data_IF_584609737122
#
_entry.id   IF_584609737122
#
_cell.length_a   1.000
_cell.length_b   1.000
_cell.length_c   1.000
_cell.angle_alpha   90.00
_cell.angle_beta   90.00
_cell.angle_gamma   90.00
#
_symmetry.space_group_name_H-M   'P 1'
#
loop_
_entity.id
_entity.type
_entity.pdbx_description
1 polymer ?
#
# COMPACT_ATOMS: atom_id res chain seq x y z
N UNK A 1 -5.35 -3.37 -2.04
CA UNK A 1 -4.35 -2.85 -0.56
C UNK A 1 -4.18 -4.16 -0.14
N UNK A 2 -3.93 -5.60 -1.06
CA UNK A 2 -3.35 -6.34 -0.49
C UNK A 2 -1.85 -6.99 -1.30
N UNK A 3 -1.71 -6.40 -2.36
CA UNK A 3 -0.84 -6.43 -3.91
C UNK A 3 0.84 -5.93 -3.21
N UNK A 4 0.91 -5.34 -1.87
CA UNK A 4 2.22 -4.93 -1.18
C UNK A 4 2.31 -6.45 -0.08
N UNK A 5 1.52 -6.63 -0.06
CA UNK A 5 1.49 -7.92 1.62
C UNK A 5 2.84 -9.10 1.42
N UNK A 6 2.66 -9.77 0.25
CA UNK A 6 2.84 -11.19 0.37
C UNK A 6 4.50 -11.26 -0.12
N UNK A 7 5.46 -10.48 -0.20
CA UNK A 7 6.40 -10.86 -0.01
C UNK A 7 7.54 -10.65 0.87
N UNK A 8 7.33 -11.30 2.06
CA UNK A 8 8.09 -11.90 3.40
C UNK A 8 8.76 -12.66 3.09
N UNK A 9 10.36 -12.84 2.99
CA UNK A 9 11.53 -13.82 2.73
C UNK A 9 10.95 -14.84 4.04
N UNK A 10 10.63 -15.86 3.26
CA UNK A 10 10.34 -16.90 4.45
C UNK A 10 8.90 -17.29 4.69
N UNK A 11 8.09 -16.33 3.86
CA UNK A 11 6.69 -16.38 4.28
C UNK A 11 6.21 -17.25 2.72
N UNK A 12 6.08 -18.61 2.12
CA UNK A 12 5.58 -18.56 0.46
C UNK A 12 4.13 -19.34 0.62
N UNK A 13 3.64 -17.88 0.01
CA UNK A 13 2.05 -18.69 -0.39
C UNK A 13 2.19 -20.18 -0.95
N UNK A 14 1.59 -21.05 -0.17
CA UNK A 14 1.34 -22.31 -0.43
C UNK A 14 0.52 -22.72 -2.17
N UNK A 15 -0.47 -22.09 -1.82
CA UNK A 15 -1.19 -21.93 -2.73
C UNK A 15 -2.06 -20.22 -2.95
N UNK A 16 -2.16 -20.15 -4.43
CA UNK A 16 -2.54 -18.66 -4.74
C UNK A 16 -3.69 -19.16 -5.69
N UNK A 17 -4.80 -18.82 -4.94
CA UNK A 17 -6.28 -19.44 -5.75
C UNK A 17 -6.93 -17.22 -6.48
N UNK A 18 -7.17 -17.43 -7.73
CA UNK A 18 -7.57 -16.42 -8.38
C UNK A 18 -8.58 -16.09 -9.25
N UNK A 19 -9.63 -15.77 -8.77
CA UNK A 19 -10.80 -15.61 -9.63
C UNK A 19 -11.32 -13.69 -10.20
N UNK A 20 -12.76 -13.97 -10.98
CA UNK A 20 -12.74 -13.21 -11.27
C UNK A 20 -13.64 -12.17 -10.23
N UNK A 21 -13.04 -10.71 -9.86
CA UNK A 21 -13.57 -10.23 -8.46
C UNK A 21 -14.81 -9.48 -9.68
N UNK A 22 -15.50 -8.27 -8.69
CA UNK A 22 -16.70 -7.72 -9.17
C UNK A 22 -16.33 -6.67 -10.14
N UNK A 23 -15.00 -6.20 -10.80
CA UNK A 23 -14.75 -5.01 -11.89
C UNK A 23 -13.50 -5.52 -12.47
N UNK A 24 -12.21 -4.76 -12.65
CA UNK A 24 -11.45 -5.15 -13.12
C UNK A 24 -9.95 -5.21 -12.20
N UNK A 25 -10.47 -5.81 -11.27
CA UNK A 25 -9.62 -6.52 -10.21
C UNK A 25 -9.82 -8.05 -9.58
N UNK A 26 -9.19 -8.79 -10.32
CA UNK A 26 -9.35 -10.51 -10.15
C UNK A 26 -9.50 -10.36 -8.13
N UNK A 27 -10.31 -11.33 -7.86
CA UNK A 27 -10.04 -11.22 -6.57
C UNK A 27 -8.57 -12.79 -6.33
N UNK A 28 -7.60 -12.23 -5.89
CA UNK A 28 -6.60 -13.47 -5.35
C UNK A 28 -6.63 -13.64 -4.08
N UNK A 29 -6.87 -14.73 -3.59
CA UNK A 29 -6.29 -15.15 -2.12
C UNK A 29 -5.13 -15.74 -1.95
N UNK A 30 -4.18 -16.05 -1.41
CA UNK A 30 -3.32 -16.52 -1.12
C UNK A 30 -3.07 -17.96 0.04
N UNK A 31 -3.03 -19.16 -0.09
CA UNK A 31 -2.97 -20.05 1.54
C UNK A 31 -1.26 -19.88 1.68
N UNK A 32 -1.10 -19.25 3.36
CA UNK A 32 -0.09 -19.68 3.62
C UNK A 32 -0.08 -20.72 4.63
N UNK A 33 0.95 -21.56 4.75
CA UNK A 33 1.19 -22.23 6.07
C UNK A 33 1.41 -21.80 7.13
N UNK A 34 1.30 -21.69 8.41
CA UNK A 34 1.95 -21.20 9.40
C UNK A 34 1.92 -22.19 10.41
N UNK A 35 3.24 -22.94 9.75
CA UNK A 35 3.47 -24.16 10.70
C UNK A 35 4.95 -23.63 10.86
N UNK A 36 5.28 -23.22 12.58
CA UNK A 36 6.79 -23.04 12.86
C UNK A 36 6.52 -21.58 14.09
N UNK A 37 7.25 -22.14 15.25
CA UNK A 37 6.96 -20.68 16.18
C UNK A 37 8.06 -19.73 15.62
N UNK A 38 7.25 -18.91 15.08
CA UNK A 38 7.77 -17.46 14.67
C UNK A 38 9.13 -16.96 15.47
N UNK A 39 10.13 -17.65 15.45
CA UNK A 39 11.44 -16.89 16.63
C UNK A 39 12.42 -16.34 14.95
N UNK A 40 12.27 -14.72 15.81
CA UNK A 40 12.97 -13.90 15.02
C UNK A 40 12.59 -12.93 14.01
N UNK A 41 11.62 -13.39 13.15
CA UNK A 41 11.50 -11.81 12.62
C UNK A 41 10.10 -11.10 13.12
N UNK A 42 10.82 -9.93 13.31
CA UNK A 42 9.83 -8.85 13.80
C UNK A 42 9.52 -7.71 13.17
N UNK A 43 8.66 -7.11 12.37
CA UNK A 43 8.86 -5.80 11.59
C UNK A 43 8.13 -4.88 12.10
N UNK A 44 7.27 -5.18 13.48
CA UNK A 44 6.49 -4.21 14.04
C UNK A 44 7.26 -3.35 15.32
N UNK A 45 7.29 -1.90 15.60
CA UNK A 45 7.80 -2.10 16.69
C UNK A 45 7.86 -2.98 18.39
N UNK A 46 8.51 -3.07 19.14
CA UNK A 46 8.50 -4.02 20.24
C UNK A 46 7.06 -3.32 21.27
N UNK A 47 6.65 -1.83 20.76
CA UNK A 47 6.26 -1.15 21.90
C UNK A 47 5.21 -0.04 20.86
N UNK A 48 3.88 -0.07 21.93
CA UNK A 48 3.44 1.16 21.27
C UNK A 48 3.88 2.78 21.28
N UNK A 49 4.34 2.75 20.22
CA UNK A 49 5.26 3.98 19.79
C UNK A 49 4.67 5.66 19.71
N UNK A 50 5.25 6.69 20.33
CA UNK A 50 4.88 8.37 20.19
C UNK A 50 5.34 8.64 19.45
N UNK A 51 5.39 9.28 18.28
CA UNK A 51 5.70 10.06 17.26
C UNK A 51 6.24 11.92 17.66
N UNK A 52 5.28 11.89 18.47
CA UNK A 52 4.99 13.55 19.54
C UNK A 52 6.57 13.68 20.67
N UNK A 53 6.57 12.45 21.01
CA UNK A 53 7.39 12.52 22.16
C UNK A 53 8.32 12.88 21.51
N UNK A 54 8.72 14.22 22.81
CA UNK A 54 10.26 14.58 23.35
C UNK A 54 10.77 13.47 23.81
N UNK A 55 12.14 13.19 23.53
CA UNK A 55 13.30 12.70 24.23
C UNK A 55 14.29 13.01 23.85
N UNK A 56 15.53 12.83 24.96
CA UNK A 56 17.46 13.33 24.28
C UNK A 56 17.85 12.19 24.09
N UNK A 57 18.16 12.01 22.72
CA UNK A 57 19.00 10.98 22.15
C UNK A 57 20.20 10.46 22.91
N UNK A 58 20.71 11.62 22.75
CA UNK A 58 22.40 11.73 23.00
C UNK A 58 22.00 10.52 24.95
N UNK A 59 21.39 11.08 25.60
CA UNK A 59 21.70 10.42 27.21
C UNK A 59 20.93 8.79 26.66
N UNK A 60 20.43 8.74 25.69
CA UNK A 60 19.81 7.08 25.14
C UNK A 60 20.84 6.63 24.33
N UNK A 61 21.78 6.99 23.76
CA UNK A 61 22.36 6.44 22.54
C UNK A 61 23.74 6.35 23.20
N UNK A 62 24.33 7.33 24.03
CA UNK A 62 25.75 7.36 24.35
C UNK A 62 26.00 6.09 25.22
N UNK A 63 25.36 5.34 25.82
CA UNK A 63 25.84 4.22 26.68
C UNK A 63 26.07 2.85 25.32
N UNK A 64 25.44 2.67 24.22
CA UNK A 64 25.48 1.99 23.30
C UNK A 64 26.67 2.72 22.13
N UNK A 65 27.18 3.66 22.08
CA UNK A 65 27.06 4.29 20.95
C UNK A 65 29.02 3.28 20.38
N UNK A 66 29.26 2.62 21.37
CA UNK A 66 30.76 1.90 21.28
C UNK A 66 30.36 0.57 20.28
N UNK A 67 29.52 0.27 21.07
CA UNK A 67 28.73 -1.33 20.72
C UNK A 67 28.57 -1.14 19.02
N UNK A 68 27.42 0.06 19.12
CA UNK A 68 27.47 0.07 17.64
C UNK A 68 28.50 0.35 16.62
N UNK A 69 29.84 1.11 16.96
CA UNK A 69 30.83 0.88 16.03
C UNK A 69 31.70 -0.15 16.43
N UNK A 70 31.77 -1.03 17.41
CA UNK A 70 31.66 -2.15 17.01
C UNK A 70 31.57 -2.70 15.82
N UNK A 71 29.65 -3.18 16.07
CA UNK A 71 29.20 -3.94 15.13
C UNK A 71 29.31 -3.11 13.53
N UNK A 72 29.78 -2.21 13.33
CA UNK A 72 30.35 -1.45 12.01
C UNK A 72 31.09 -1.83 11.78
N UNK A 73 32.48 -1.70 12.83
CA UNK A 73 33.67 -2.32 12.47
C UNK A 73 33.71 -3.77 12.11
N UNK A 74 32.60 -4.88 12.68
CA UNK A 74 32.43 -6.20 12.14
C UNK A 74 32.00 -6.41 10.65
N UNK A 75 31.18 -5.32 10.48
CA UNK A 75 30.33 -5.65 9.15
C UNK A 75 28.88 -6.12 9.88
N UNK A 76 28.41 -6.08 10.76
CA UNK A 76 27.76 -6.85 11.37
C UNK A 76 26.26 -6.03 11.27
N UNK A 77 25.93 -5.83 10.34
CA UNK A 77 24.59 -4.87 9.86
C UNK A 77 23.62 -4.83 10.61
N UNK A 78 22.98 -6.16 10.81
CA UNK A 78 21.83 -6.75 11.30
C UNK A 78 22.25 -6.78 13.04
N UNK A 79 23.13 -6.97 13.76
CA UNK A 79 23.13 -6.52 15.02
C UNK A 79 23.09 -4.73 15.19
N UNK A 80 24.17 -4.24 14.21
CA UNK A 80 23.97 -2.71 14.21
C UNK A 80 22.38 -2.22 14.06
N UNK A 81 21.25 -2.68 13.26
CA UNK A 81 20.78 -2.11 12.99
C UNK A 81 19.41 -2.67 14.18
N UNK A 82 19.43 -3.40 14.96
CA UNK A 82 18.72 -3.71 16.02
C UNK A 82 18.82 -3.11 17.36
N UNK A 83 20.07 -2.78 16.94
CA UNK A 83 20.54 -1.40 18.29
C UNK A 83 19.93 -0.92 17.94
N UNK A 84 19.95 0.51 17.26
CA UNK A 84 19.75 1.28 16.80
C UNK A 84 18.60 1.42 16.68
N UNK A 85 17.37 0.70 16.08
CA UNK A 85 16.28 0.59 16.04
C UNK A 85 15.65 0.31 17.54
N UNK A 86 16.23 -0.57 18.36
CA UNK A 86 15.82 -1.04 19.90
C UNK A 86 15.74 0.49 20.61
N UNK A 87 16.95 1.29 20.30
CA UNK A 87 16.98 2.49 21.09
C UNK A 87 16.18 3.85 20.58
N UNK A 88 15.70 3.86 19.42
CA UNK A 88 14.72 4.39 18.57
C UNK A 88 13.37 3.96 19.35
N UNK A 89 12.88 2.75 19.22
CA UNK A 89 11.82 2.38 20.06
C UNK A 89 11.66 2.56 21.69
N UNK A 90 12.27 2.21 22.27
CA UNK A 90 12.71 3.15 23.80
C UNK A 90 12.80 4.31 23.88
N UNK A 91 13.06 5.54 22.99
CA UNK A 91 13.21 6.53 23.12
C UNK A 91 11.56 7.15 22.61
N UNK A 92 11.13 6.39 21.97
CA UNK A 92 9.90 6.51 21.10
C UNK A 92 8.55 5.71 22.32
N UNK A 93 8.89 5.19 22.55
CA UNK A 93 7.87 4.41 23.54
C UNK A 93 6.94 5.06 24.58
N UNK A 94 5.69 4.73 24.24
CA UNK A 94 4.42 5.44 25.42
C UNK A 94 4.83 5.28 26.46
N UNK A 95 5.09 6.14 27.65
CA UNK A 95 5.19 5.91 29.14
C UNK A 95 4.05 5.09 29.39
N UNK A 96 4.12 3.67 29.92
CA UNK A 96 2.86 2.95 29.93
C UNK A 96 1.95 3.29 31.20
N UNK A 97 0.47 4.06 30.73
CA UNK A 97 -0.57 3.41 31.33
C UNK A 97 -1.71 3.58 30.35
N UNK A 98 -1.98 4.61 29.35
CA UNK A 98 -3.47 5.04 28.98
C UNK A 98 -3.46 4.66 27.46
N UNK A 99 -2.28 4.10 26.75
CA UNK A 99 -2.74 4.18 25.05
C UNK A 99 -3.48 2.95 24.91
N UNK A 100 -5.05 3.23 24.95
CA UNK A 100 -5.74 2.76 23.97
C UNK A 100 -5.74 3.21 22.50
N UNK A 101 -5.58 1.84 21.49
CA UNK A 101 -4.86 2.27 20.10
C UNK A 101 -6.26 2.60 19.65
N UNK A 102 -5.90 3.82 18.51
CA UNK A 102 -6.86 4.22 17.85
C UNK A 102 -7.80 3.32 16.72
N UNK A 103 -8.61 2.56 16.98
CA UNK A 103 -9.03 1.39 16.33
C UNK A 103 -9.30 2.14 14.59
N UNK A 104 -9.25 1.87 14.20
CA UNK A 104 -9.39 2.30 12.46
C UNK A 104 -10.70 2.67 12.64
N UNK A 105 -10.98 3.75 11.92
CA UNK A 105 -12.31 4.82 12.32
C UNK A 105 -13.08 3.68 10.93
N UNK A 106 -14.44 3.22 11.90
CA UNK A 106 -15.47 2.04 11.47
C UNK A 106 -16.36 3.12 10.79
N UNK A 107 -16.50 2.25 9.91
CA UNK A 107 -18.16 2.92 8.56
C UNK A 107 -19.05 2.75 9.66
N UNK A 108 -19.00 2.32 10.49
CA UNK A 108 -20.93 2.14 11.32
C UNK A 108 -20.40 3.02 12.82
N UNK A 109 -21.76 3.14 12.75
CA UNK A 109 -21.72 4.11 14.28
C UNK A 109 -21.36 3.39 15.50
N UNK A 110 -21.47 3.92 16.62
CA UNK A 110 -21.13 3.04 17.83
C UNK A 110 -22.99 2.16 18.37
N UNK A 111 -23.42 2.96 17.71
CA UNK A 111 -25.03 3.23 17.88
C UNK A 111 -25.49 1.74 16.85
N UNK A 112 -25.43 1.71 15.82
CA UNK A 112 -25.26 0.63 14.57
C UNK A 112 -24.60 -0.55 15.10
N UNK A 113 -23.53 -0.60 15.60
CA UNK A 113 -22.55 -1.91 15.77
C UNK A 113 -23.57 -2.68 17.53
N UNK A 114 -24.06 -1.85 18.09
CA UNK A 114 -24.62 -1.98 19.34
C UNK A 114 -25.47 -2.64 19.22
N UNK A 115 -26.79 -2.13 17.92
CA UNK A 115 -27.68 -2.79 17.34
C UNK A 115 -27.72 -4.14 16.64
N UNK A 116 -26.59 -4.19 16.16
CA UNK A 116 -26.37 -5.77 14.91
C UNK A 116 -25.57 -6.67 15.85
N UNK A 117 -24.92 -6.04 16.64
CA UNK A 117 -24.53 -6.96 18.44
C UNK A 117 -25.98 -7.43 18.76
N UNK A 118 -26.96 -6.89 19.17
CA UNK A 118 -27.89 -7.31 19.67
C UNK A 118 -28.87 -7.97 18.85
N UNK A 119 -29.11 -7.73 18.23
CA UNK A 119 -29.71 -8.65 16.63
C UNK A 119 -29.33 -9.80 16.33
N UNK A 120 -27.72 -10.09 16.62
CA UNK A 120 -27.14 -11.00 16.89
C UNK A 120 -27.29 -11.82 17.65
N UNK A 121 -26.99 -11.62 18.78
CA UNK A 121 -27.26 -12.36 20.18
C UNK A 121 -29.24 -12.90 20.07
N UNK A 122 -29.57 -11.39 19.92
CA UNK A 122 -31.12 -12.28 19.76
C UNK A 122 -31.72 -13.67 19.07
N UNK A 123 -30.98 -13.44 17.80
CA UNK A 123 -31.14 -14.12 17.04
C UNK A 123 -30.24 -16.16 17.09
N UNK A 124 -29.02 -15.84 17.63
CA UNK A 124 -28.33 -16.87 18.35
C UNK A 124 -29.21 -17.70 19.33
N UNK A 125 -30.06 -16.91 20.44
CA UNK A 125 -30.59 -17.24 20.98
C UNK A 125 -31.78 -17.76 20.55
N UNK A 126 -33.06 -17.50 19.84
CA UNK A 126 -33.85 -17.68 19.24
C UNK A 126 -33.52 -18.94 18.21
N UNK A 127 -32.37 -19.11 17.63
CA UNK A 127 -31.62 -20.35 17.18
C UNK A 127 -31.62 -21.54 18.28
N UNK A 128 -31.27 -21.40 19.13
CA UNK A 128 -30.70 -22.51 20.31
C UNK A 128 -32.22 -22.88 20.49
N UNK A 129 -33.22 -22.46 20.88
CA UNK A 129 -34.78 -22.03 21.61
C UNK A 129 -35.20 -23.63 20.73
N UNK A 130 -34.85 -22.98 19.30
CA UNK A 130 -35.89 -23.76 18.19
C UNK A 130 -34.86 -24.95 18.15
N UNK A 131 -33.30 -25.29 18.64
CA UNK A 131 -33.25 -26.50 18.74
C UNK A 131 -32.96 -27.20 20.15
N UNK A 132 -33.68 -27.06 21.12
CA UNK A 132 -34.35 -27.28 21.94
C UNK A 132 -32.52 -27.75 23.01
N UNK A 133 -31.96 -26.74 22.84
CA UNK A 133 -30.62 -26.49 23.29
C UNK A 133 -30.71 -26.66 25.04
N UNK A 134 -29.91 -26.75 25.89
CA UNK A 134 -29.97 -26.86 27.37
C UNK A 134 -29.27 -25.02 27.19
N UNK A 135 -29.36 -24.54 28.71
CA UNK A 135 -29.05 -23.37 29.06
C UNK A 135 -29.50 -21.55 28.33
N UNK A 136 -30.63 -21.84 27.62
CA UNK A 136 -31.52 -20.78 26.57
C UNK A 136 -31.77 -19.88 27.88
N UNK A 137 -32.46 -20.18 29.50
CA UNK A 137 -33.00 -19.07 29.76
C UNK A 137 -31.65 -17.97 30.52
N UNK A 138 -30.45 -18.77 30.70
CA UNK A 138 -29.83 -18.12 31.24
C UNK A 138 -28.99 -17.25 30.23
N UNK A 139 -29.10 -17.03 28.87
CA UNK A 139 -28.49 -16.44 28.08
C UNK A 139 -29.66 -15.37 27.68
N UNK A 140 -31.02 -15.79 28.08
CA UNK A 140 -31.65 -14.61 27.96
C UNK A 140 -31.82 -13.94 29.20
N UNK A 141 -31.66 -14.34 30.10
CA UNK A 141 -31.02 -13.14 30.83
C UNK A 141 -30.11 -11.94 30.58
N UNK A 142 -28.93 -12.65 30.09
CA UNK A 142 -27.53 -11.89 30.03
C UNK A 142 -28.50 -10.29 28.82
N UNK A 143 -29.40 -11.26 27.87
CA UNK A 143 -29.54 -10.51 26.59
C UNK A 143 -30.43 -9.08 26.85
N UNK A 144 -31.64 -9.85 27.83
CA UNK A 144 -32.59 -8.83 28.50
C UNK A 144 -31.73 -7.68 29.01
N UNK A 145 -30.72 -7.80 30.10
CA UNK A 145 -29.77 -6.61 30.28
C UNK A 145 -29.48 -5.84 29.36
N UNK A 146 -29.12 -6.60 28.34
CA UNK A 146 -27.87 -5.87 27.31
C UNK A 146 -28.79 -5.13 26.70
N UNK A 147 -30.20 -5.23 26.32
CA UNK A 147 -31.66 -4.87 25.53
C UNK A 147 -31.65 -3.62 26.60
N UNK A 148 -32.08 -3.79 27.57
CA UNK A 148 -32.82 -2.71 28.43
C UNK A 148 -31.45 -1.58 28.38
N UNK A 149 -30.13 -2.13 28.63
CA UNK A 149 -29.19 -0.58 28.21
C UNK A 149 -29.28 -0.06 27.06
N UNK A 150 -29.39 -0.79 26.32
CA UNK A 150 -29.62 -0.07 24.84
C UNK A 150 -30.53 0.84 24.73
N UNK A 151 -31.86 0.08 25.26
CA UNK A 151 -33.13 1.44 25.38
C UNK A 151 -32.73 2.53 26.42
N UNK A 152 -32.38 2.47 27.34
CA UNK A 152 -31.69 3.68 28.08
C UNK A 152 -31.05 4.52 27.93
N UNK A 153 -30.17 3.70 26.90
CA UNK A 153 -29.17 4.66 25.96
C UNK A 153 -29.48 5.41 24.83
N UNK A 154 -30.49 5.19 24.09
CA UNK A 154 -31.24 5.50 23.53
C UNK A 154 -32.47 5.20 23.64
N UNK A 155 -33.38 6.84 23.83
CA UNK A 155 -34.54 6.86 24.30
C UNK A 155 -35.59 6.46 23.36
N UNK A 156 -34.92 6.69 22.09
CA UNK A 156 -35.99 6.54 20.54
C UNK A 156 -36.09 4.97 20.49
N UNK A 157 -35.01 4.41 21.09
CA UNK A 157 -35.77 2.95 21.26
C UNK A 157 -36.03 2.26 22.42
N UNK A 158 -37.08 3.18 23.12
CA UNK A 158 -37.82 2.30 24.51
C UNK A 158 -39.01 1.54 24.03
N UNK A 159 -39.41 1.50 23.33
CA UNK A 159 -40.32 0.20 22.59
C UNK A 159 -39.73 -0.68 22.63
N UNK A 160 -38.44 -1.27 22.40
CA UNK A 160 -37.63 -2.31 21.99
C UNK A 160 -38.08 -3.20 23.57
N UNK A 161 -38.49 -2.89 24.21
CA UNK A 161 -38.88 -3.74 25.15
C UNK A 161 -39.94 -4.35 25.43
N UNK A 162 -40.80 -3.77 24.62
CA UNK A 162 -42.63 -4.02 24.51
C UNK A 162 -42.57 -4.90 23.18
N UNK A 163 -41.28 -4.97 22.37
CA UNK A 163 -41.45 -6.28 21.76
C UNK A 163 -40.56 -7.76 22.40
N UNK A 164 -40.72 -9.03 21.52
CA UNK A 164 -40.91 -10.59 21.94
C UNK A 164 -40.00 -11.45 21.13
N UNK A 165 -38.96 -12.49 21.13
CA UNK A 165 -38.86 -13.13 20.00
C UNK A 165 -37.87 -12.44 18.68
N UNK A 166 -38.99 -12.98 17.56
CA UNK A 166 -38.55 -12.64 16.34
C UNK A 166 -39.38 -11.24 15.90
N UNK A 167 -40.56 -10.73 16.46
CA UNK A 167 -40.60 -9.15 16.90
C UNK A 167 -39.60 -8.25 17.08
N UNK A 168 -39.10 -8.55 18.21
CA UNK A 168 -37.41 -7.81 18.61
C UNK A 168 -36.77 -7.90 17.86
N UNK A 169 -36.69 -9.12 17.31
CA UNK A 169 -35.35 -9.51 16.12
C UNK A 169 -35.57 -8.33 15.16
N UNK A 170 -36.79 -8.31 14.52
CA UNK A 170 -36.73 -7.36 12.83
C UNK A 170 -36.89 -6.46 13.34
N UNK A 171 -37.56 -5.60 15.53
CA UNK A 171 -36.81 -4.64 14.96
C UNK A 171 -35.39 -3.77 15.27
N UNK A 172 -35.10 -4.52 15.96
CA UNK A 172 -33.97 -4.08 16.38
C UNK A 172 -32.83 -4.39 14.50
N UNK A 173 -33.20 -4.95 13.86
CA UNK A 173 -32.90 -5.24 12.13
C UNK A 173 -32.81 -3.79 11.61
N UNK A 174 -34.55 -3.45 12.03
CA UNK A 174 -35.19 -2.23 11.02
C UNK A 174 -34.59 -1.08 11.44
N UNK A 175 -34.38 -1.16 13.30
CA UNK A 175 -33.57 0.13 13.83
C UNK A 175 -31.87 0.25 13.52
N UNK A 176 -31.11 -1.08 13.10
CA UNK A 176 -29.83 -0.48 13.19
C UNK A 176 -29.69 -0.36 11.15
N UNK A 177 -30.54 -1.20 10.33
CA UNK A 177 -30.88 -0.24 9.35
C UNK A 177 -31.47 1.48 9.05
N UNK A 178 -32.02 1.56 9.51
CA UNK A 178 -32.24 3.44 9.29
C UNK A 178 -30.67 3.87 10.54
N UNK A 179 -30.28 3.89 11.20
CA UNK A 179 -29.22 4.02 11.37
C UNK A 179 -28.05 4.29 10.43
N UNK A 180 -27.67 3.26 9.65
CA UNK A 180 -27.13 3.19 8.84
C UNK A 180 -27.27 3.97 7.96
N UNK A 181 -28.60 3.94 7.66
CA UNK A 181 -28.94 5.11 6.54
C UNK A 181 -28.78 6.46 6.59
N UNK A 182 -29.23 6.42 8.01
CA UNK A 182 -29.38 8.24 8.64
C UNK A 182 -27.52 8.66 8.25
N UNK A 183 -26.61 7.37 9.32
CA UNK A 183 -25.29 7.83 9.42
C UNK A 183 -24.54 7.82 8.20
N UNK A 184 -24.93 6.99 6.72
CA UNK A 184 -24.98 7.35 5.27
C UNK A 184 -24.98 8.84 4.83
N UNK A 185 -26.43 9.42 4.87
CA UNK A 185 -26.86 10.59 4.24
C UNK A 185 -25.87 11.67 4.82
N UNK A 186 -25.49 11.26 6.32
CA UNK A 186 -25.25 12.60 7.08
C UNK A 186 -23.53 12.67 6.58
N UNK A 187 -22.87 11.38 6.47
CA UNK A 187 -21.59 11.39 5.85
C UNK A 187 -21.51 11.95 4.03
N UNK A 188 -22.81 11.61 3.38
CA UNK A 188 -22.82 12.11 2.30
C UNK A 188 -22.97 13.33 2.10
N UNK A 189 -23.89 14.09 3.24
CA UNK A 189 -23.98 15.74 3.13
C UNK A 189 -22.60 16.18 3.50
N UNK A 190 -22.27 15.42 4.87
CA UNK A 190 -20.86 16.21 5.02
C UNK A 190 -19.59 16.19 4.21
N UNK A 191 -19.64 14.96 3.11
CA UNK A 191 -19.07 14.83 1.97
C UNK A 191 -19.27 16.35 1.16
N UNK A 192 -20.36 15.80 0.76
CA UNK A 192 -20.87 17.33 -0.01
C UNK A 192 -20.59 19.01 -0.05
N UNK A 193 -21.13 19.16 1.46
CA UNK A 193 -20.66 20.37 2.29
C UNK A 193 -18.86 20.45 1.42
N UNK A 194 -18.19 19.34 2.69
CA UNK A 194 -16.27 19.57 2.00
C UNK A 194 -15.89 19.39 0.72
N UNK A 195 -17.07 19.25 -0.54
CA UNK A 195 -16.32 19.24 -1.87
C UNK A 195 -16.45 20.33 -2.55
N UNK A 196 -18.03 21.03 -2.08
CA UNK A 196 -18.40 22.51 -2.00
C UNK A 196 -17.45 23.66 -2.08
N UNK A 197 -16.47 23.35 -1.18
CA UNK A 197 -15.49 24.57 -0.26
C UNK A 197 -14.38 24.07 -0.75
N UNK A 198 -14.19 23.05 -1.44
CA UNK A 198 -12.64 22.65 -1.74
C UNK A 198 -12.89 22.15 -3.43
N UNK A 199 -12.24 23.18 -4.23
CA UNK A 199 -12.36 23.29 -5.48
C UNK A 199 -11.29 22.06 -6.52
N UNK A 200 -10.19 22.06 -5.57
CA UNK A 200 -9.49 21.02 -6.46
C UNK A 200 -9.93 19.44 -6.23
N UNK A 201 -10.61 19.12 -5.12
CA UNK A 201 -11.70 18.01 -4.96
C UNK A 201 -12.59 17.58 -5.77
N UNK A 202 -13.52 18.84 -6.01
CA UNK A 202 -14.41 19.09 -7.20
C UNK A 202 -13.73 18.87 -8.33
N UNK A 203 -12.85 19.48 -9.15
CA UNK A 203 -12.17 19.00 -10.06
C UNK A 203 -12.11 17.64 -10.34
N UNK A 204 -11.45 17.04 -9.57
CA UNK A 204 -10.64 15.59 -9.79
C UNK A 204 -11.87 14.76 -9.93
N UNK A 205 -13.61 14.79 -9.02
CA UNK A 205 -14.57 14.08 -9.00
C UNK A 205 -14.92 14.66 -10.35
N UNK A 206 -15.54 15.66 -10.80
CA UNK A 206 -15.66 16.00 -12.12
C UNK A 206 -15.31 15.26 -13.48
N UNK A 207 -13.86 15.62 -13.43
CA UNK A 207 -13.22 14.34 -14.48
C UNK A 207 -13.02 13.33 -14.54
N UNK A 208 -13.32 12.79 -13.29
CA UNK A 208 -13.53 11.59 -13.17
C UNK A 208 -14.91 10.71 -13.57
N UNK A 209 -16.03 11.83 -14.10
CA UNK A 209 -17.47 11.18 -14.23
C UNK A 209 -17.90 11.95 -16.00
N UNK A 210 -16.62 13.03 -16.27
CA UNK A 210 -16.50 12.90 -17.88
C UNK A 210 -16.29 12.39 -19.34
N UNK A 211 -15.34 10.71 -18.32
CA UNK A 211 -15.48 9.66 -19.24
C UNK A 211 -16.27 8.76 -20.03
N UNK A 212 -17.70 9.12 -19.32
CA UNK A 212 -18.95 8.24 -19.85
C UNK A 212 -19.13 9.23 -20.66
N UNK A 213 -19.08 9.39 -22.33
CA UNK A 213 -19.34 9.61 -23.36
C UNK A 213 -20.35 8.71 -23.82
N UNK A 214 -21.79 9.23 -24.31
CA UNK A 214 -22.44 7.82 -24.70
C UNK A 214 -21.68 7.44 -26.52
N UNK A 215 -21.62 6.61 -26.67
CA UNK A 215 -20.98 6.29 -28.46
C UNK A 215 -22.15 6.25 -29.03
N UNK A 216 -21.33 7.23 -30.24
CA UNK A 216 -22.22 7.16 -31.82
C UNK A 216 -22.80 5.67 -32.58
N UNK A 217 -23.88 6.34 -32.99
CA UNK A 217 -24.69 5.03 -33.41
C UNK A 217 -24.22 4.42 -34.31
N UNK A 218 -22.78 4.48 -35.08
CA UNK A 218 -21.89 3.78 -35.92
C UNK A 218 -21.09 2.57 -35.06
N UNK A 219 -20.85 2.09 -33.71
CA UNK A 219 -20.55 1.52 -33.20
C UNK A 219 -21.50 0.14 -32.22
N UNK A 220 -22.70 0.50 -32.80
CA UNK A 220 -23.88 -0.81 -32.97
C UNK A 220 -23.38 -1.70 -33.85
N UNK A 221 -22.63 -2.24 -34.34
CA UNK A 221 -22.01 -3.41 -35.18
C UNK A 221 -21.35 -4.17 -34.56
N UNK A 222 -20.34 -3.59 -33.62
CA UNK A 222 -19.26 -4.35 -32.71
C UNK A 222 -20.19 -4.58 -31.90
N UNK A 223 -19.55 -5.94 -30.97
CA UNK A 223 -19.95 -6.76 -30.09
C UNK A 223 -19.69 -5.93 -28.77
N UNK A 224 -21.46 -5.12 -27.86
CA UNK A 224 -21.52 -4.28 -27.40
C UNK A 224 -20.63 -4.43 -26.27
N UNK A 225 -20.28 -6.14 -25.73
CA UNK A 225 -19.43 -6.51 -24.97
C UNK A 225 -18.15 -5.76 -24.74
N UNK A 226 -17.45 -4.40 -23.72
CA UNK A 226 -16.11 -4.44 -23.79
C UNK A 226 -15.42 -4.82 -23.68
N UNK A 227 -15.34 -6.65 -22.58
CA UNK A 227 -14.72 -7.18 -23.03
C UNK A 227 -14.47 -7.95 -24.15
N UNK A 228 -15.54 -8.26 -25.08
CA UNK A 228 -15.11 -9.36 -26.24
C UNK A 228 -14.25 -8.61 -27.19
N UNK A 229 -14.48 -6.84 -27.21
CA UNK A 229 -13.48 -6.26 -27.74
C UNK A 229 -12.01 -6.15 -27.55
N UNK A 230 -11.85 -6.31 -26.22
CA UNK A 230 -10.71 -6.37 -25.42
C UNK A 230 -10.29 -7.71 -26.45
N UNK A 231 -10.85 -8.80 -25.76
CA UNK A 231 -10.28 -9.97 -26.16
C UNK A 231 -9.99 -10.30 -27.94
N UNK A 232 -10.61 -9.71 -28.99
CA UNK A 232 -10.50 -9.34 -30.18
C UNK A 232 -9.09 -8.98 -30.46
N UNK A 233 -9.00 -7.36 -29.69
CA UNK A 233 -7.99 -6.89 -30.13
C UNK A 233 -6.52 -7.52 -29.39
N UNK A 234 -6.90 -8.47 -28.41
CA UNK A 234 -5.61 -9.39 -27.53
C UNK A 234 -5.55 -10.07 -28.88
N UNK A 235 -6.26 -10.66 -29.47
CA UNK A 235 -5.84 -11.66 -30.14
C UNK A 235 -4.92 -11.38 -31.22
N UNK A 236 -5.72 -10.24 -32.12
CA UNK A 236 -5.06 -9.80 -33.21
C UNK A 236 -3.60 -8.69 -32.89
N UNK A 237 -3.26 -8.42 -31.45
CA UNK A 237 -2.37 -7.90 -31.15
C UNK A 237 -1.15 -8.88 -30.57
N UNK A 238 -1.54 -9.91 -30.02
CA UNK A 238 -0.78 -11.36 -29.83
C UNK A 238 -0.34 -12.07 -30.67
N UNK A 239 -1.17 -11.96 -32.25
CA UNK A 239 -0.41 -12.65 -33.28
C UNK A 239 0.72 -11.65 -33.80
N UNK A 240 0.76 -10.61 -33.40
CA UNK A 240 1.59 -9.61 -33.95
C UNK A 240 2.84 -8.99 -33.46
N UNK A 241 2.36 -9.47 -32.01
CA UNK A 241 3.63 -9.35 -30.94
C UNK A 241 4.59 -11.02 -30.71
N UNK A 242 3.80 -11.80 -30.54
CA UNK A 242 4.50 -13.40 -30.68
C UNK A 242 4.49 -13.77 -32.35
N UNK A 243 5.55 -13.26 -32.65
CA UNK A 243 6.30 -13.84 -33.88
C UNK A 243 7.33 -14.77 -33.18
N UNK A 244 6.72 -15.93 -33.48
CA UNK A 244 7.10 -17.55 -33.24
C UNK A 244 8.83 -17.76 -32.86
N UNK A 245 9.44 -17.93 -32.14
CA UNK A 245 10.46 -18.70 -31.59
C UNK A 245 12.15 -17.75 -31.49
N UNK A 246 11.77 -16.42 -31.22
CA UNK A 246 12.93 -16.02 -30.53
C UNK A 246 13.08 -15.98 -28.79
N UNK A 247 14.80 -17.01 -28.65
CA UNK A 247 15.25 -16.94 -27.39
C UNK A 247 15.11 -15.75 -26.75
N UNK A 248 14.78 -15.65 -25.84
CA UNK A 248 14.68 -14.19 -24.72
C UNK A 248 16.11 -14.32 -24.30
N UNK A 249 16.69 -14.84 -23.79
CA UNK A 249 17.64 -14.79 -22.69
C UNK A 249 19.55 -13.96 -23.95
N UNK A 250 19.43 -14.74 -24.60
CA UNK A 250 20.79 -14.71 -25.66
C UNK A 250 20.73 -13.82 -26.28
N UNK A 251 19.67 -12.96 -26.82
CA UNK A 251 19.59 -12.03 -27.88
C UNK A 251 19.23 -10.40 -27.10
N UNK A 252 19.07 -10.60 -25.62
CA UNK A 252 18.85 -9.12 -25.00
C UNK A 252 20.63 -8.79 -24.66
N UNK A 253 21.81 -9.21 -24.17
CA UNK A 253 22.56 -8.92 -24.09
C UNK A 253 23.17 -7.96 -25.70
N UNK A 254 22.97 -9.11 -26.55
CA UNK A 254 23.60 -8.94 -28.33
C UNK A 254 22.25 -7.69 -28.63
N UNK A 255 21.54 -7.33 -28.07
CA UNK A 255 20.65 -6.19 -28.22
C UNK A 255 20.91 -5.03 -27.70
N UNK A 256 21.41 -5.08 -25.88
CA UNK A 256 21.66 -4.21 -25.06
C UNK A 256 23.54 -3.67 -25.89
N UNK A 257 23.90 -4.81 -26.16
CA UNK A 257 25.32 -4.16 -26.95
C UNK A 257 25.19 -3.51 -28.29
N UNK A 258 24.12 -3.76 -29.39
CA UNK A 258 23.62 -2.88 -30.74
C UNK A 258 23.15 -1.87 -30.19
N UNK A 259 22.39 -1.54 -29.12
CA UNK A 259 21.67 -0.38 -29.02
C UNK A 259 22.91 0.89 -28.07
N UNK A 260 24.10 0.96 -28.61
CA UNK A 260 24.90 1.85 -27.68
C UNK A 260 24.41 2.73 -26.98
N UNK A 261 23.53 2.21 -25.43
CA UNK A 261 22.77 3.15 -24.80
C UNK A 261 24.28 4.17 -24.33
N UNK A 262 23.46 5.38 -23.96
CA UNK A 262 24.19 6.19 -23.38
C UNK A 262 24.68 5.71 -22.11
N UNK A 263 25.90 5.90 -21.51
CA UNK A 263 26.44 5.22 -20.56
C UNK A 263 27.32 6.61 -19.74
N UNK A 264 26.32 6.89 -18.68
CA UNK A 264 26.77 7.98 -17.87
C UNK A 264 27.68 7.23 -16.73
N UNK A 265 28.56 7.71 -16.00
CA UNK A 265 29.75 7.00 -15.10
C UNK A 265 28.70 7.32 -14.10
N UNK A 266 28.22 6.55 -13.33
CA UNK A 266 27.31 6.61 -11.98
C UNK A 266 27.56 7.00 -10.86
N UNK A 267 27.22 8.20 -10.41
CA UNK A 267 28.35 8.62 -8.65
C UNK A 267 28.70 7.65 -7.84
N UNK A 268 29.73 7.85 -7.32
CA UNK A 268 29.64 6.96 -6.06
C UNK A 268 28.55 7.01 -4.78
N UNK A 269 27.50 6.61 -4.73
CA UNK A 269 26.29 6.13 -3.92
C UNK A 269 27.06 6.31 -2.44
N UNK A 270 26.95 7.33 -1.43
CA UNK A 270 26.91 7.66 -0.24
C UNK A 270 25.48 8.12 0.17
N UNK A 271 25.48 7.35 1.14
CA UNK A 271 24.13 7.79 1.89
C UNK A 271 24.32 8.49 3.32
N UNK A 272 23.61 10.01 3.14
CA UNK A 272 23.72 10.63 4.28
C UNK A 272 22.80 10.57 5.52
N UNK A 273 23.06 11.03 6.76
CA UNK A 273 21.51 11.18 7.52
C UNK A 273 20.94 12.18 7.26
N UNK A 274 21.60 13.43 6.42
CA UNK A 274 20.81 14.70 5.82
C UNK A 274 19.31 14.41 5.13
N UNK A 275 20.10 13.33 3.84
CA UNK A 275 19.26 12.63 2.81
C UNK A 275 17.90 12.39 3.60
N UNK A 276 18.81 10.92 4.59
CA UNK A 276 17.47 9.91 5.38
C UNK A 276 16.51 10.84 6.29
N UNK A 277 16.64 11.94 7.00
CA UNK A 277 16.05 12.62 7.49
C UNK A 277 15.68 13.47 6.83
N UNK A 278 15.52 14.43 6.08
CA UNK A 278 14.45 14.66 4.92
C UNK A 278 13.66 14.18 4.35
N UNK A 279 13.97 12.89 4.03
CA UNK A 279 13.02 12.05 3.73
C UNK A 279 11.76 11.62 4.82
N UNK A 280 12.42 11.66 6.07
CA UNK A 280 11.27 11.21 6.76
C UNK A 280 10.53 11.89 7.19
N UNK A 281 11.03 13.20 6.77
CA UNK A 281 10.10 14.55 7.06
C UNK A 281 8.91 14.60 5.99
N UNK A 282 9.53 14.09 4.62
CA UNK A 282 8.77 14.51 3.49
C UNK A 282 8.05 12.55 3.15
N UNK A 283 8.09 11.91 4.47
CA UNK A 283 7.06 10.75 4.50
C UNK A 283 5.77 11.04 5.86
N UNK A 284 5.99 12.19 6.26
CA UNK A 284 5.28 12.28 7.93
C UNK A 284 3.51 12.41 7.86
N UNK A 285 3.24 12.42 6.00
CA UNK A 285 2.00 12.20 6.14
C UNK A 285 1.38 10.97 5.30
N UNK A 286 2.43 9.65 5.02
CA UNK A 286 2.31 8.86 4.10
C UNK A 286 1.73 7.34 4.84
N UNK A 287 1.15 7.00 4.73
CA UNK A 287 0.32 5.34 5.34
C UNK A 287 1.76 4.75 5.95
N UNK A 288 2.12 4.32 7.36
CA UNK A 288 2.49 3.39 7.74
C UNK A 288 3.07 1.90 6.83
N UNK A 289 3.88 1.67 6.27
CA UNK A 289 4.11 0.03 5.90
C UNK A 289 4.02 -0.97 7.01
N UNK A 290 4.03 -1.99 6.35
CA UNK A 290 3.76 -3.37 7.11
C UNK A 290 4.57 -3.64 8.52
N UNK A 291 5.55 -2.80 8.43
CA UNK A 291 6.62 -2.58 9.72
C UNK A 291 5.98 -1.44 11.04
N UNK A 292 4.83 -1.00 10.68
CA UNK A 292 3.85 -0.27 11.51
C UNK A 292 5.29 1.47 11.70
N UNK A 293 5.86 1.61 11.12
CA UNK A 293 7.00 2.59 11.08
C UNK A 293 6.45 3.49 10.28
N UNK A 294 5.27 4.51 11.14
CA UNK A 294 4.82 5.15 10.20
C UNK A 294 5.93 7.01 9.79
N UNK A 295 5.82 7.77 8.59
CA UNK A 295 6.10 8.71 8.38
C UNK A 295 6.50 9.54 9.65
N UNK A 296 5.55 9.54 10.63
CA UNK A 296 5.07 10.21 11.79
C UNK A 296 6.60 10.30 12.67
N UNK A 297 6.76 8.61 13.33
CA UNK A 297 7.66 8.37 13.65
C UNK A 297 9.47 8.58 13.68
N UNK A 298 9.23 8.31 12.05
CA UNK A 298 10.71 8.89 11.53
C UNK A 298 11.02 10.21 11.63
N UNK A 299 10.20 11.05 11.79
CA UNK A 299 10.01 12.21 11.98
C UNK A 299 10.37 13.02 12.67
N UNK A 300 10.08 12.00 14.26
CA UNK A 300 10.00 12.46 15.29
C UNK A 300 11.88 12.01 15.82
N UNK A 301 12.33 11.90 15.27
CA UNK A 301 14.00 10.81 15.39
C UNK A 301 14.91 12.28 15.33
N UNK A 302 16.02 12.31 15.70
CA UNK A 302 17.09 13.32 15.99
C UNK A 302 17.96 13.02 14.19
N UNK A 303 18.63 13.53 13.92
CA UNK A 303 19.28 13.77 12.76
C UNK A 303 20.60 12.66 12.92
N UNK A 304 21.02 12.98 14.41
CA UNK A 304 21.72 11.89 14.81
C UNK A 304 21.73 10.13 14.71
N UNK A 305 20.67 9.60 14.80
CA UNK A 305 19.91 8.50 14.53
C UNK A 305 20.27 8.38 13.00
N UNK A 306 19.55 9.49 12.03
CA UNK A 306 19.67 9.48 10.56
C UNK A 306 21.54 9.26 9.94
N UNK A 307 22.34 9.80 11.28
CA UNK A 307 23.60 9.74 10.12
C UNK A 307 23.72 7.95 10.82
N UNK A 308 24.12 7.70 11.81
CA UNK A 308 23.58 5.95 12.59
C UNK A 308 23.18 5.36 11.39
N UNK A 309 21.95 5.26 11.39
CA UNK A 309 21.11 4.82 10.02
C UNK A 309 21.90 5.13 8.68
N UNK A 310 22.59 6.08 8.01
CA UNK A 310 23.53 5.93 6.72
C UNK A 310 24.63 5.15 7.00
N UNK A 311 25.32 5.25 7.81
CA UNK A 311 26.85 4.37 8.25
C UNK A 311 26.22 2.80 8.06
N UNK A 312 25.26 2.62 8.25
CA UNK A 312 24.95 1.04 8.30
C UNK A 312 24.14 0.61 7.26
N UNK A 313 24.20 1.89 6.21
CA UNK A 313 23.59 1.87 5.02
C UNK A 313 24.81 1.93 4.08
N UNK A 314 25.93 2.33 4.39
CA UNK A 314 27.17 2.51 3.35
C UNK A 314 27.87 1.37 3.86
N UNK A 315 27.91 0.45 4.60
CA UNK A 315 27.95 -0.74 5.18
C UNK A 315 27.56 -1.93 3.72
N UNK A 316 26.47 -1.64 3.97
CA UNK A 316 25.35 -2.37 2.74
C UNK A 316 25.83 -2.30 1.29
N UNK A 317 25.92 -0.93 1.10
CA UNK A 317 26.39 -0.55 -0.12
C UNK A 317 28.08 -1.33 -0.48
N UNK A 318 28.99 -1.14 0.41
CA UNK A 318 30.22 -1.96 0.02
C UNK A 318 30.24 -3.52 0.72
N UNK A 319 29.16 -4.19 0.53
CA UNK A 319 28.76 -5.56 0.15
C UNK A 319 28.49 -6.15 1.30
N UNK A 320 28.39 -5.28 2.54
CA UNK A 320 27.92 -6.07 3.91
C UNK A 320 26.32 -6.60 4.04
N UNK A 321 26.13 -7.93 5.03
CA UNK A 321 24.93 -8.05 4.38
C UNK A 321 23.34 -7.11 4.53
N UNK A 322 22.82 -7.26 4.28
CA UNK A 322 21.40 -6.42 4.22
C UNK A 322 20.60 -6.84 5.31
N UNK A 323 19.92 -5.77 6.66
CA UNK A 323 19.35 -6.36 7.78
C UNK A 323 17.98 -6.91 6.89
N UNK A 324 18.13 -8.22 7.54
CA UNK A 324 16.59 -8.62 7.04
C UNK A 324 15.28 -7.53 7.02
N UNK A 325 15.39 -7.46 8.19
CA UNK A 325 14.01 -6.03 7.97
C UNK A 325 14.20 -5.21 6.95
N UNK A 326 14.98 -4.84 6.25
CA UNK A 326 15.15 -3.75 5.55
C UNK A 326 14.72 -4.31 3.89
N UNK A 327 14.44 -5.73 3.46
CA UNK A 327 14.35 -6.72 2.65
C UNK A 327 12.52 -6.05 1.94
N UNK A 328 12.96 -5.15 1.33
CA UNK A 328 11.36 -4.29 0.69
C UNK A 328 11.88 -2.36 0.91
N UNK A 329 12.86 -1.75 1.30
CA UNK A 329 13.04 -0.25 1.54
C UNK A 329 13.55 0.51 0.47
N UNK A 330 12.68 1.34 -0.26
CA UNK A 330 13.19 2.22 -1.73
C UNK A 330 14.26 3.68 -1.00
N UNK A 331 15.55 3.43 -0.19
CA UNK A 331 16.16 4.68 0.06
C UNK A 331 16.85 4.71 -1.28
N UNK A 332 17.80 3.74 -1.87
CA UNK A 332 18.95 4.19 -2.67
C UNK A 332 18.43 4.91 -3.97
N UNK A 333 16.98 4.38 -4.57
CA UNK A 333 16.95 4.81 -5.93
C UNK A 333 16.67 6.53 -5.59
N UNK A 334 16.79 7.30 -4.72
CA UNK A 334 16.77 9.14 -4.71
C UNK A 334 17.91 9.38 -5.00
N UNK A 335 19.29 8.74 -4.48
CA UNK A 335 20.61 9.36 -4.95
C UNK A 335 20.96 9.10 -6.20
N UNK A 336 20.50 8.17 -7.07
CA UNK A 336 20.20 7.68 -8.42
C UNK A 336 19.50 8.63 -9.09
N UNK A 337 18.97 10.27 -8.93
CA UNK A 337 17.64 10.96 -9.57
C UNK A 337 18.71 11.80 -10.42
N UNK A 338 19.97 11.77 -10.49
CA UNK A 338 20.78 13.06 -11.28
C UNK A 338 21.11 11.66 -12.48
N UNK A 339 21.58 10.32 -12.32
CA UNK A 339 22.08 9.23 -12.81
C UNK A 339 20.94 8.79 -14.02
N UNK A 340 19.72 8.79 -13.16
CA UNK A 340 18.25 8.50 -13.98
C UNK A 340 17.98 9.33 -14.76
N UNK A 341 18.13 10.83 -14.67
CA UNK A 341 17.58 12.15 -15.63
C UNK A 341 18.61 11.69 -16.92
N UNK A 342 20.09 11.62 -16.87
CA UNK A 342 20.69 11.65 -17.56
C UNK A 342 20.70 10.21 -18.16
N UNK A 343 20.49 9.34 -18.40
CA UNK A 343 20.53 7.81 -19.11
C UNK A 343 18.62 7.62 -19.50
N UNK A 344 18.18 7.97 -18.91
CA UNK A 344 16.58 7.84 -19.50
C UNK A 344 15.98 8.87 -20.39
N UNK A 345 15.41 8.84 -21.80
CA UNK A 345 15.23 9.67 -22.57
C UNK A 345 14.53 10.80 -22.32
N UNK A 346 14.63 11.77 -23.16
CA UNK A 346 13.51 13.24 -22.38
C UNK A 346 12.06 12.70 -22.80
N UNK A 347 11.88 12.11 -23.47
CA UNK A 347 10.44 11.02 -23.75
C UNK A 347 9.96 10.02 -22.74
N UNK A 348 10.51 9.64 -22.01
CA UNK A 348 10.08 8.63 -20.68
C UNK A 348 9.61 9.69 -20.06
N UNK A 349 8.42 9.78 -19.40
CA UNK A 349 7.86 10.40 -18.53
C UNK A 349 7.29 10.06 -16.83
N UNK A 350 7.10 8.39 -17.08
CA UNK A 350 6.68 7.51 -15.80
C UNK A 350 8.12 7.41 -14.57
N UNK A 351 7.72 7.61 -13.47
CA UNK A 351 8.28 7.14 -12.79
C UNK A 351 10.07 8.32 -12.63
N UNK A 352 10.36 9.27 -13.51
CA UNK A 352 11.09 10.08 -13.48
C UNK A 352 11.73 11.39 -12.78
N UNK A 353 12.11 11.60 -11.93
CA UNK A 353 12.61 13.54 -11.19
C UNK A 353 11.75 14.56 -12.05
N UNK A 354 10.81 15.36 -11.99
CA UNK A 354 10.63 16.83 -12.45
C UNK A 354 9.64 16.19 -13.72
N UNK A 355 8.97 15.23 -14.30
CA UNK A 355 8.27 15.04 -15.49
C UNK A 355 6.97 14.64 -15.03
N UNK A 356 5.80 15.16 -15.37
CA UNK A 356 4.24 14.91 -15.26
C UNK A 356 3.58 13.88 -16.16
N UNK A 357 2.39 13.69 -16.31
CA UNK A 357 1.76 13.21 -17.00
C UNK A 357 0.77 14.19 -17.87
N UNK A 358 0.71 15.54 -17.27
CA UNK A 358 0.37 16.44 -17.69
C UNK A 358 1.04 17.13 -18.96
N UNK A 359 2.60 17.04 -19.04
CA UNK A 359 3.33 17.42 -19.49
C UNK A 359 3.23 16.30 -20.94
N UNK A 360 3.05 15.08 -20.66
CA UNK A 360 3.03 14.03 -21.91
C UNK A 360 1.45 14.29 -22.50
N UNK A 361 0.43 14.93 -21.83
CA UNK A 361 -1.12 15.11 -22.27
C UNK A 361 -0.67 16.55 -23.61
N UNK A 362 -0.13 17.04 -22.89
CA UNK A 362 -0.20 18.89 -23.32
C UNK A 362 1.03 18.45 -25.02
N UNK A 363 2.03 18.09 -24.84
CA UNK A 363 2.64 17.16 -26.32
C UNK A 363 1.66 16.60 -27.28
N UNK A 364 1.27 15.77 -26.87
CA UNK A 364 0.33 14.82 -27.42
C UNK A 364 -0.92 15.76 -28.28
N UNK A 365 -1.78 16.59 -27.15
CA UNK A 365 -2.67 17.13 -27.78
C UNK A 365 -2.06 18.47 -28.75
N UNK A 366 -0.68 19.07 -29.00
CA UNK A 366 -0.29 19.81 -29.69
C UNK A 366 0.03 18.98 -30.86
N UNK A 367 0.34 18.14 -30.79
CA UNK A 367 1.26 17.37 -32.28
C UNK A 367 -0.18 16.69 -32.43
N UNK A 368 -1.58 16.48 -31.92
CA UNK A 368 -2.70 16.72 -33.28
C UNK A 368 -3.35 17.39 -33.05
N UNK A 369 -2.88 18.62 -32.83
CA UNK A 369 -3.59 20.20 -33.43
C UNK A 369 -2.81 20.22 -34.08
N UNK A 370 -1.20 19.82 -34.32
CA UNK A 370 -0.30 20.53 -35.58
C UNK A 370 -0.53 19.73 -37.03
N UNK A 371 -0.88 18.44 -36.61
CA UNK A 371 -1.15 17.21 -37.53
C UNK A 371 -2.55 17.39 -38.25
N UNK A 372 -3.94 17.93 -37.41
CA UNK A 372 -5.17 18.34 -37.66
C UNK A 372 -4.89 19.68 -39.02
N UNK A 373 -3.75 20.15 -39.81
CA UNK A 373 -3.43 20.77 -40.98
C UNK A 373 -3.14 20.27 -41.91
N UNK A 374 -2.68 18.66 -41.98
CA UNK A 374 -1.99 18.54 -42.53
C UNK A 374 -1.80 17.27 -43.18
N UNK A 375 -3.02 16.07 -42.59
CA UNK A 375 -3.50 15.15 -43.36
C UNK A 375 -3.95 13.45 -41.85
N UNK A 376 -3.89 12.72 -42.56
CA UNK A 376 -4.62 11.55 -41.54
C UNK A 376 -3.59 11.26 -40.39
N UNK A 377 -4.19 11.24 -39.28
CA UNK A 377 -3.26 10.44 -37.78
C UNK A 377 -3.57 8.85 -37.66
N UNK A 378 -2.97 8.35 -37.47
CA UNK A 378 -2.55 6.82 -36.71
C UNK A 378 -1.75 7.26 -35.53
N UNK A 379 -2.13 6.16 -34.28
CA UNK A 379 -1.77 6.48 -32.93
C UNK A 379 -1.97 4.96 -32.27
N UNK A 380 -1.04 4.64 -31.71
CA UNK A 380 -0.74 3.84 -31.26
C UNK A 380 -0.60 3.55 -29.51
N UNK A 381 -1.54 3.01 -28.71
CA UNK A 381 -1.32 2.50 -27.36
C UNK A 381 -0.94 1.02 -26.70
N UNK A 382 0.14 1.23 -26.17
CA UNK A 382 0.60 -0.24 -25.81
C UNK A 382 1.23 -0.20 -24.20
N UNK A 383 0.16 -1.18 -23.80
CA UNK A 383 0.02 -1.75 -22.61
C UNK A 383 1.12 -2.63 -22.12
N UNK A 384 1.66 -2.66 -20.80
CA UNK A 384 2.12 -4.04 -20.03
C UNK A 384 1.15 -4.57 -18.76
N UNK A 385 0.61 -5.52 -19.10
CA UNK A 385 -0.24 -5.92 -18.13
C UNK A 385 0.56 -6.22 -17.22
N UNK A 386 0.29 -6.02 -15.59
CA UNK A 386 1.14 -6.31 -14.45
C UNK A 386 2.86 -6.23 -14.47
N UNK A 387 2.83 -5.11 -14.88
CA UNK A 387 4.48 -4.80 -15.34
C UNK A 387 5.61 -5.50 -14.38
N UNK A 388 5.27 -4.66 -13.31
CA UNK A 388 5.59 -5.08 -11.73
C UNK A 388 6.01 -6.92 -11.45
N UNK A 389 5.00 -7.24 -11.60
CA UNK A 389 4.49 -8.86 -11.12
C UNK A 389 5.22 -9.75 -12.25
N UNK A 390 5.32 -8.98 -13.78
CA UNK A 390 5.71 -10.34 -15.05
C UNK A 390 7.22 -9.57 -15.41
N UNK A 391 7.70 -9.04 -14.31
CA UNK A 391 9.16 -8.53 -14.73
C UNK A 391 10.26 -9.51 -14.21
N UNK A 392 10.84 -10.31 -15.66
CA UNK A 392 12.01 -11.14 -14.39
C UNK A 392 13.82 -10.14 -14.26
N UNK A 393 13.59 -10.14 -12.64
CA UNK A 393 14.42 -9.67 -12.14
C UNK A 393 16.11 -9.50 -12.90
N UNK A 394 16.09 -10.80 -13.40
CA UNK A 394 17.69 -11.09 -13.97
C UNK A 394 17.47 -9.89 -15.09
N UNK A 395 16.87 -10.50 -15.84
CA UNK A 395 16.77 -9.35 -17.19
C UNK A 395 16.82 -7.74 -16.80
N UNK A 396 16.03 -7.38 -15.83
CA UNK A 396 16.25 -5.97 -15.05
C UNK A 396 17.18 -5.70 -14.79
N UNK A 397 18.30 -6.31 -14.00
CA UNK A 397 19.36 -6.06 -13.68
C UNK A 397 20.35 -6.11 -14.77
N UNK A 398 20.58 -7.05 -15.82
CA UNK A 398 21.08 -6.79 -17.16
C UNK A 398 20.86 -5.31 -17.72
N UNK A 399 19.80 -5.03 -17.63
CA UNK A 399 19.63 -3.55 -18.65
C UNK A 399 20.07 -2.59 -17.21
N UNK A 400 19.85 -2.61 -16.22
CA UNK A 400 20.44 -1.67 -15.13
C UNK A 400 22.03 -1.50 -15.53
N UNK A 401 22.32 -2.87 -15.50
CA UNK A 401 23.95 -2.86 -15.56
C UNK A 401 24.08 -2.30 -17.17
N UNK A 402 23.73 -2.90 -18.19
CA UNK A 402 23.79 -2.19 -19.22
C UNK A 402 23.87 -0.57 -19.51
N UNK A 403 22.85 0.13 -18.93
CA UNK A 403 22.65 1.48 -19.16
C UNK A 403 23.70 1.79 -17.65
N UNK A 404 24.42 1.47 -17.11
CA UNK A 404 25.38 1.54 -16.17
C UNK A 404 25.05 2.30 -14.88
N UNK A 405 24.24 1.63 -14.34
CA UNK A 405 23.74 1.59 -12.70
C UNK A 405 25.06 1.11 -12.41
N UNK A 406 25.32 1.83 -10.75
CA UNK A 406 26.59 1.54 -9.65
C UNK A 406 26.23 0.05 -9.31
N UNK A 407 27.66 -0.51 -9.34
CA UNK A 407 27.22 -2.21 -9.28
C UNK A 407 26.91 -2.53 -7.99
N UNK A 408 27.16 -1.57 -6.53
CA UNK A 408 27.09 -1.89 -4.96
C UNK A 408 25.03 -2.00 -4.90
N UNK A 409 24.59 -0.88 -6.01
CA UNK A 409 23.08 -0.92 -6.18
C UNK A 409 22.69 -2.34 -7.00
N UNK A 410 23.09 -2.65 -7.41
CA UNK A 410 22.77 -4.25 -8.27
C UNK A 410 22.82 -5.11 -7.38
N UNK A 411 23.99 -5.35 -7.01
CA UNK A 411 24.16 -6.03 -5.67
C UNK A 411 23.13 -6.30 -4.73
N UNK A 412 22.83 -5.25 -4.48
CA UNK A 412 22.27 -5.28 -3.34
C UNK A 412 20.71 -5.60 -4.18
N UNK A 413 19.93 -5.32 -5.24
CA UNK A 413 18.87 -5.96 -5.59
C UNK A 413 19.24 -7.30 -6.34
N UNK A 414 20.22 -8.13 -6.36
CA UNK A 414 20.48 -9.30 -6.63
C UNK A 414 20.01 -10.34 -5.73
N UNK A 415 20.66 -9.84 -4.44
CA UNK A 415 20.33 -10.46 -3.22
C UNK A 415 18.79 -10.53 -2.66
#
# INVERSE_FOLDING_TARGET
TIDFGVASVGIGAHSRTQRLGPADHDLVAYDIPLTGTRRGWRWQPRRLLDGEKKFDWRATWTEVEDDFAAFLQEGNTEAAWRLLSGKAEDALALDSSTGHAAKPPTVQTLRERKLRRAARRLAAVLQKERAGLMDVDYEKGKLAGYLRHIADAYLDLGDLLQYQGEEQLAYLQHAAEAEETRANQARLEGWKEKVKTDLPRLSRWVKASLAERPTPMADFAVDPDPQAKAEQAAKVWGQLWHRDGRPHGLRLRDLLARLHLPRAAAPEVQVSGEVLHRRAKASARKAAGSDDWSGRLWRGLPLEFFDSLAAIWNLVLKGASIPAAWLGATAVVQQLAGWITAVFPPDLYGGLPGRCAEDIHFRLTHALFVQRAGGPLAGCKADVKKCFDTADPKLAILCLRALGAPEPMLDVIDR
#
